data_IF_121829752035
#
_entry.id   IF_121829752035
#
_cell.length_a   1.000
_cell.length_b   1.000
_cell.length_c   1.000
_cell.angle_alpha   90.00
_cell.angle_beta   90.00
_cell.angle_gamma   90.00
#
_symmetry.space_group_name_H-M   'P 1'
#
loop_
_entity.id
_entity.type
_entity.pdbx_description
1 polymer ?
#
# COMPACT_ATOMS: atom_id res chain seq x y z
N UNK A 1 29.68 -5.37 -26.07
CA UNK A 1 29.12 -6.69 -25.11
C UNK A 1 29.23 -6.45 -23.89
N UNK A 2 29.77 -6.18 -22.87
CA UNK A 2 29.51 -5.59 -21.24
C UNK A 2 29.19 -4.36 -21.52
N UNK A 3 29.28 -3.90 -22.00
CA UNK A 3 28.26 -2.00 -21.75
C UNK A 3 26.97 -2.35 -22.35
N UNK A 4 26.66 -3.19 -23.76
CA UNK A 4 25.56 -3.34 -24.04
C UNK A 4 24.79 -3.95 -22.98
N UNK A 5 25.62 -5.58 -22.03
CA UNK A 5 24.80 -6.44 -21.06
C UNK A 5 24.39 -5.02 -20.12
N UNK A 6 25.16 -4.32 -19.77
CA UNK A 6 25.21 -3.09 -18.99
C UNK A 6 23.40 -2.46 -18.57
N UNK A 7 24.04 -1.98 -20.25
CA UNK A 7 22.64 -0.93 -20.71
C UNK A 7 21.02 -1.86 -20.27
N UNK A 8 21.32 -3.22 -20.94
CA UNK A 8 19.97 -3.85 -20.78
C UNK A 8 19.69 -3.93 -19.28
N UNK A 9 20.47 -4.48 -18.33
CA UNK A 9 20.02 -4.25 -17.27
C UNK A 9 19.52 -3.61 -16.85
N UNK A 10 20.03 -2.08 -17.19
CA UNK A 10 19.44 -0.99 -16.46
C UNK A 10 18.06 -0.29 -17.08
N UNK A 11 17.83 -0.42 -18.35
CA UNK A 11 16.48 -0.18 -19.12
C UNK A 11 15.87 -1.37 -18.13
N UNK A 12 15.94 -2.73 -18.46
CA UNK A 12 15.40 -3.62 -17.50
C UNK A 12 14.58 -3.47 -15.91
N UNK A 13 15.94 -3.04 -15.39
CA UNK A 13 15.21 -2.33 -14.43
C UNK A 13 14.91 -1.32 -13.87
N UNK A 14 14.61 -0.57 -14.76
CA UNK A 14 14.05 1.33 -14.89
C UNK A 14 12.12 0.65 -15.28
N UNK A 15 12.40 -0.16 -16.42
CA UNK A 15 11.37 -0.69 -16.51
C UNK A 15 10.05 -1.41 -16.05
N UNK A 16 10.69 -2.46 -15.00
CA UNK A 16 10.31 -3.10 -13.83
C UNK A 16 9.45 -2.34 -12.67
N UNK A 17 10.73 -1.18 -12.34
CA UNK A 17 10.27 0.04 -10.96
C UNK A 17 9.09 0.57 -11.70
N UNK A 18 8.96 0.90 -12.93
CA UNK A 18 7.94 1.70 -13.28
C UNK A 18 6.26 0.89 -13.48
N UNK A 19 6.61 -0.31 -13.95
CA UNK A 19 5.41 -1.33 -13.56
C UNK A 19 5.49 -2.01 -12.12
N UNK A 20 5.82 -1.86 -11.44
CA UNK A 20 5.81 -2.41 -9.85
C UNK A 20 5.14 -0.89 -9.04
N UNK A 21 5.89 0.41 -9.19
CA UNK A 21 5.13 1.64 -8.79
C UNK A 21 3.39 1.39 -9.12
N UNK A 22 3.41 1.81 -10.41
CA UNK A 22 1.83 1.80 -11.25
C UNK A 22 1.44 0.80 -10.42
N UNK A 23 1.43 -0.19 -10.39
CA UNK A 23 0.77 -1.49 -9.43
C UNK A 23 0.50 -1.05 -8.39
N UNK A 24 1.47 -0.75 -7.69
CA UNK A 24 1.19 -0.41 -6.26
C UNK A 24 0.34 0.40 -6.30
N UNK A 25 0.23 1.52 -6.66
CA UNK A 25 -0.81 2.67 -6.80
C UNK A 25 -1.74 2.00 -6.78
N UNK A 26 -2.10 1.54 -8.32
CA UNK A 26 -3.41 0.98 -8.75
C UNK A 26 -4.17 0.35 -7.58
N UNK A 27 -3.18 -0.65 -6.81
CA UNK A 27 -3.94 -1.72 -5.92
C UNK A 27 -4.16 -0.75 -4.60
N UNK A 28 -3.50 0.03 -4.05
CA UNK A 28 -3.73 1.03 -3.28
C UNK A 28 -5.04 1.48 -3.12
N UNK A 29 -5.56 2.38 -4.40
CA UNK A 29 -6.27 3.06 -4.93
C UNK A 29 -7.83 2.15 -4.65
N UNK A 30 -7.50 0.90 -5.52
CA UNK A 30 -9.21 -0.30 -5.27
C UNK A 30 -9.29 -0.44 -3.90
N UNK A 31 -8.26 -0.90 -3.56
CA UNK A 31 -8.45 -1.67 -1.91
C UNK A 31 -8.62 -0.53 -0.76
N UNK A 32 -8.35 0.54 -1.04
CA UNK A 32 -8.76 1.71 0.03
C UNK A 32 -10.31 2.47 -0.39
N UNK A 33 -10.44 2.28 -1.77
CA UNK A 33 -12.12 2.45 -2.11
C UNK A 33 -12.84 1.18 -1.38
N UNK A 34 -11.92 -0.17 -1.43
CA UNK A 34 -12.98 -1.16 -1.27
C UNK A 34 -13.15 -0.92 0.38
N UNK A 35 -11.94 -0.57 1.13
CA UNK A 35 -12.34 -0.62 2.30
C UNK A 35 -13.16 0.82 3.28
N UNK A 36 -13.15 1.62 2.17
CA UNK A 36 -13.81 3.13 2.76
C UNK A 36 -15.48 3.00 1.83
N UNK A 37 -15.83 2.07 1.13
CA UNK A 37 -17.06 1.44 0.78
C UNK A 37 -17.68 0.47 1.75
N UNK A 38 -16.81 -0.16 2.37
CA UNK A 38 -17.34 -1.38 3.18
C UNK A 38 -18.18 -0.81 4.57
N UNK A 39 -19.34 -0.91 5.00
CA UNK A 39 -20.47 -0.91 5.62
C UNK A 39 -19.61 -0.73 7.09
N UNK A 40 -19.08 -1.69 7.45
CA UNK A 40 -18.32 -1.55 8.84
C UNK A 40 -17.24 -0.47 8.92
N UNK A 41 -16.80 -0.29 7.79
CA UNK A 41 -15.60 0.94 8.61
C UNK A 41 -15.76 2.22 8.12
N UNK A 42 -16.86 2.13 6.31
CA UNK A 42 -17.62 3.60 6.11
C UNK A 42 -18.57 4.28 6.94
N UNK A 43 -19.26 3.70 8.14
CA UNK A 43 -19.75 3.89 8.99
C UNK A 43 -18.70 4.76 10.50
N UNK A 44 -17.98 4.27 10.44
CA UNK A 44 -16.61 4.79 11.28
C UNK A 44 -16.42 5.72 11.19
N UNK A 45 -15.97 6.13 9.35
CA UNK A 45 -15.62 7.59 9.26
C UNK A 45 -16.62 8.84 8.94
N UNK A 46 -16.51 9.99 9.37
CA UNK A 46 -17.05 10.98 8.84
C UNK A 46 -17.68 11.41 7.69
N UNK A 47 -19.02 11.66 7.43
CA UNK A 47 -19.11 12.05 6.09
C UNK A 47 -17.87 13.01 5.11
N UNK A 48 -17.61 13.87 5.80
CA UNK A 48 -16.05 14.30 5.43
C UNK A 48 -14.75 14.10 5.13
N UNK A 49 -14.30 12.76 6.04
CA UNK A 49 -13.32 12.35 5.44
C UNK A 49 -13.70 11.14 4.82
N UNK A 50 -14.74 10.36 4.97
CA UNK A 50 -15.17 9.17 3.62
C UNK A 50 -15.19 10.06 2.10
N UNK A 51 -15.76 11.53 2.21
CA UNK A 51 -15.66 12.20 0.84
C UNK A 51 -14.48 11.94 0.43
N UNK A 52 -13.32 12.79 1.45
CA UNK A 52 -11.69 13.40 0.82
C UNK A 52 -11.41 11.91 0.34
N UNK A 53 -11.50 11.19 1.48
CA UNK A 53 -10.66 9.93 0.26
C UNK A 53 -11.45 8.92 -0.76
N UNK A 54 -12.56 9.19 -1.00
CA UNK A 54 -12.89 9.25 -2.38
C UNK A 54 -12.60 9.80 -3.68
N UNK A 55 -12.62 11.71 -3.46
CA UNK A 55 -12.56 12.34 -4.10
C UNK A 55 -10.91 12.32 -4.13
N UNK A 56 -10.11 12.17 -3.68
CA UNK A 56 -8.34 11.17 -3.76
C UNK A 56 -7.96 10.01 -4.45
N UNK A 57 -9.25 8.90 -3.78
CA UNK A 57 -8.80 7.82 -5.08
C UNK A 57 -9.28 8.17 -6.39
N UNK A 58 -10.73 8.29 -6.48
CA UNK A 58 -11.11 9.06 -7.77
C UNK A 58 -10.09 9.85 -8.69
N UNK A 59 -9.65 10.90 -7.67
CA UNK A 59 -8.06 11.58 -8.21
C UNK A 59 -6.81 10.72 -8.98
N UNK A 60 -6.48 9.57 -8.11
CA UNK A 60 -6.07 9.22 -8.76
C UNK A 60 -5.90 8.01 -9.83
N UNK A 61 -6.86 7.46 -9.35
CA UNK A 61 -7.32 6.34 -10.59
C UNK A 61 -6.92 7.24 -12.08
N UNK A 62 -8.19 8.05 -12.23
CA UNK A 62 -8.25 9.36 -13.58
C UNK A 62 -6.88 9.51 -13.66
N UNK A 63 -5.84 10.05 -12.87
CA UNK A 63 -4.30 10.24 -13.10
C UNK A 63 -3.77 9.03 -13.87
N UNK A 64 -3.90 8.10 -12.77
CA UNK A 64 -3.80 6.68 -13.37
C UNK A 64 -3.71 6.34 -14.89
N UNK A 65 -5.08 6.26 -15.51
CA UNK A 65 -5.51 6.27 -16.66
C UNK A 65 -5.37 7.54 -17.46
N UNK A 66 -4.99 8.45 -17.32
CA UNK A 66 -4.16 9.20 -18.23
C UNK A 66 -2.57 9.76 -18.36
N UNK A 67 -1.82 8.72 -17.24
CA UNK A 67 -0.76 9.16 -16.85
C UNK A 67 0.29 7.34 -17.34
N UNK A 68 -0.46 6.71 -18.16
CA UNK A 68 -0.19 4.84 -18.11
C UNK A 68 1.07 4.65 -18.51
N UNK A 69 2.04 6.15 -19.25
CA UNK A 69 3.52 5.96 -19.13
C UNK A 69 4.28 6.92 -18.36
N UNK A 70 4.01 7.23 -17.47
CA UNK A 70 4.59 8.52 -16.61
C UNK A 70 5.83 7.34 -15.77
N UNK A 71 6.79 8.24 -15.39
CA UNK A 71 7.98 7.44 -14.55
C UNK A 71 7.77 6.78 -13.81
N UNK A 72 8.60 6.08 -12.85
CA UNK A 72 8.53 5.19 -11.29
C UNK A 72 7.85 6.25 -10.44
N UNK A 73 9.21 7.83 -10.15
CA UNK A 73 9.38 8.72 -9.40
C UNK A 73 7.96 9.28 -9.45
N UNK A 74 6.68 9.42 -10.62
CA UNK A 74 5.77 10.48 -10.68
C UNK A 74 5.03 9.05 -10.45
N UNK A 75 4.71 7.99 -10.32
CA UNK A 75 4.02 7.29 -10.11
C UNK A 75 3.96 7.19 -8.15
N UNK A 76 5.62 6.65 -7.73
CA UNK A 76 5.29 6.90 -6.31
C UNK A 76 5.10 8.32 -5.74
N UNK A 77 5.23 9.33 -6.39
CA UNK A 77 4.87 10.41 -5.73
C UNK A 77 3.44 11.06 -5.83
N UNK A 78 2.57 10.12 -6.50
CA UNK A 78 1.18 10.21 -6.71
C UNK A 78 1.06 8.82 -5.80
N UNK A 79 1.53 7.91 -5.18
CA UNK A 79 1.10 7.02 -4.14
C UNK A 79 1.42 7.50 -2.73
N UNK A 80 2.73 8.64 -2.75
CA UNK A 80 2.57 9.16 -1.46
C UNK A 80 1.40 10.86 -1.28
N UNK A 81 1.19 11.15 -2.13
CA UNK A 81 -0.30 11.99 -2.20
C UNK A 81 -1.41 11.45 -1.84
N UNK A 82 -1.73 10.39 -2.24
CA UNK A 82 -2.70 9.30 -1.49
C UNK A 82 -2.65 8.84 -0.61
N UNK A 83 -1.59 8.41 0.12
CA UNK A 83 -1.49 7.92 1.22
C UNK A 83 -1.40 9.22 2.43
N UNK A 84 -0.83 9.80 1.81
CA UNK A 84 -0.95 11.82 2.98
C UNK A 84 -2.57 11.50 3.42
N UNK A 85 -3.53 11.43 2.72
CA UNK A 85 -4.92 11.67 2.79
C UNK A 85 -5.57 10.41 3.65
N UNK A 86 -5.25 8.98 3.09
CA UNK A 86 -5.53 8.05 3.51
C UNK A 86 -5.01 7.87 5.02
N UNK A 87 -3.79 7.85 5.39
CA UNK A 87 -3.09 7.44 6.56
C UNK A 87 -3.83 8.17 7.41
N UNK A 88 -4.05 9.30 7.78
CA UNK A 88 -4.32 10.15 8.60
C UNK A 88 -5.48 10.07 9.29
N UNK A 89 -6.55 9.24 8.41
CA UNK A 89 -7.81 9.42 8.61
C UNK A 89 -8.16 7.78 9.41
N UNK A 90 -7.43 6.72 8.15
CA UNK A 90 -7.34 5.42 9.05
C UNK A 90 -6.50 5.15 10.49
N UNK A 91 -5.46 6.07 10.24
CA UNK A 91 -5.01 5.98 12.03
C UNK A 91 -6.17 6.54 12.94
N UNK A 92 -7.11 7.74 12.39
CA UNK A 92 -7.71 7.99 13.33
C UNK A 92 -8.81 6.85 13.68
N UNK A 93 -8.97 6.04 13.05
CA UNK A 93 -10.36 4.81 13.36
C UNK A 93 -9.40 4.09 13.88
N UNK A 94 -8.60 3.85 13.66
CA UNK A 94 -7.17 2.44 14.51
C UNK A 94 -7.51 2.81 15.93
N UNK A 95 -7.32 4.68 16.29
CA UNK A 95 -6.87 4.81 17.35
C UNK A 95 -8.46 4.56 18.42
N UNK A 96 -9.45 5.08 17.70
CA UNK A 96 -10.96 4.63 17.73
C UNK A 96 -11.23 3.87 18.90
N UNK A 97 -9.80 2.27 18.72
CA UNK A 97 -10.33 0.94 19.08
C UNK A 97 -10.91 -0.07 18.27
N UNK A 98 -10.65 0.19 17.15
CA UNK A 98 -11.37 -0.25 15.89
C UNK A 98 -10.30 -0.80 14.76
N UNK A 99 -9.81 -1.99 15.24
CA UNK A 99 -9.23 -2.42 13.89
C UNK A 99 -9.79 -3.20 13.03
N UNK A 100 -9.81 -2.73 11.19
CA UNK A 100 -10.18 -3.22 10.42
C UNK A 100 -9.69 -4.44 10.40
N UNK A 101 -10.25 -5.66 10.10
CA UNK A 101 -10.16 -6.83 9.60
C UNK A 101 -8.64 -6.76 8.48
N UNK A 102 -8.25 -5.88 8.11
CA UNK A 102 -7.28 -5.94 7.28
C UNK A 102 -6.43 -7.32 6.95
N UNK A 103 -6.85 -8.20 6.36
CA UNK A 103 -6.53 -9.84 6.09
C UNK A 103 -4.66 -9.80 5.95
N UNK A 104 -4.44 -9.98 7.05
CA UNK A 104 -2.92 -10.49 7.43
C UNK A 104 -1.73 -11.34 6.32
N UNK A 105 -1.94 -10.76 5.36
CA UNK A 105 -1.47 -11.51 3.70
C UNK A 105 -0.46 -10.74 3.16
N UNK A 106 -0.74 -9.29 3.62
CA UNK A 106 0.00 -8.03 2.98
C UNK A 106 1.59 -7.55 3.53
N UNK A 107 2.20 -7.73 5.14
CA UNK A 107 2.80 -7.13 5.62
C UNK A 107 3.73 -8.26 6.37
N UNK A 108 5.39 -8.73 5.71
CA UNK A 108 5.98 -9.33 6.39
C UNK A 108 6.31 -9.14 7.79
N UNK A 109 7.64 -9.92 8.58
CA UNK A 109 6.75 -9.67 10.09
C UNK A 109 7.58 -8.78 10.39
N UNK A 110 6.92 -8.24 11.51
CA UNK A 110 7.26 -6.90 12.17
C UNK A 110 7.70 -8.00 13.44
N UNK A 111 8.60 -7.45 14.65
CA UNK A 111 8.87 -8.47 15.22
C UNK A 111 8.38 -7.74 16.75
N UNK A 112 7.75 -8.48 17.37
CA UNK A 112 7.12 -8.16 19.00
C UNK A 112 6.45 -9.26 19.55
N UNK A 113 7.15 -10.17 20.61
CA UNK A 113 7.88 -9.81 21.53
C UNK A 113 6.88 -10.20 22.53
N UNK A 114 7.01 -11.37 23.40
CA UNK A 114 6.49 -11.80 24.13
C UNK A 114 5.74 -12.95 24.55
N UNK A 115 6.20 -14.30 25.27
CA UNK A 115 5.75 -15.19 26.25
C UNK A 115 4.77 -16.29 25.39
N UNK A 116 5.14 -17.51 25.24
CA UNK A 116 4.65 -18.61 25.71
C UNK A 116 5.62 -19.76 25.49
N UNK A 117 5.83 -20.34 27.00
CA UNK A 117 6.54 -21.37 27.26
C UNK A 117 6.96 -22.78 26.08
N UNK A 118 7.65 -22.75 25.90
CA UNK A 118 8.25 -23.99 25.09
C UNK A 118 9.69 -25.04 25.84
N UNK A 119 9.33 -25.99 26.26
CA UNK A 119 10.20 -26.79 27.05
C UNK A 119 11.26 -27.50 26.29
N UNK A 120 12.89 -27.69 27.11
CA UNK A 120 14.00 -27.44 27.06
C UNK A 120 14.56 -28.06 25.86
N UNK A 121 15.18 -28.00 25.21
CA UNK A 121 16.78 -28.77 24.35
C UNK A 121 17.02 -30.20 24.86
N UNK A 122 16.94 -30.96 23.54
CA UNK A 122 17.53 -31.99 23.73
C UNK A 122 18.51 -32.33 22.68
N UNK A 123 19.99 -32.30 23.16
CA UNK A 123 21.05 -32.07 21.79
C UNK A 123 20.87 -33.37 21.39
N UNK A 124 21.36 -33.35 20.06
CA UNK A 124 21.76 -34.39 18.85
C UNK A 124 23.15 -34.88 19.05
N UNK A 125 22.93 -36.58 19.74
CA UNK A 125 24.14 -37.84 19.39
C UNK A 125 23.12 -38.81 19.10
#
# INVERSE_FOLDING_TARGET
MVQEAEKYKAEDEEHKKKVEAKNALENYAYNMRNTVKDEKIGSKLSADDKKKIEDAIDQAISWLDSNQLAEADEFEDKMKELEGVCNPIIAKMYQGGVAPDMDEDAAGPTPAGGSGAGPKIEEVD
#
